data_IF_916653794947
#
_entry.id   IF_916653794947
#
_cell.length_a   1.000
_cell.length_b   1.000
_cell.length_c   1.000
_cell.angle_alpha   90.00
_cell.angle_beta   90.00
_cell.angle_gamma   90.00
#
_symmetry.space_group_name_H-M   'P 1'
#
loop_
_entity.id
_entity.type
_entity.pdbx_description
1 polymer ?
#
# COMPACT_ATOMS: atom_id res chain seq x y z
N UNK A 1 14.32 13.45 5.57
CA UNK A 1 12.87 12.57 5.95
C UNK A 1 13.08 11.49 7.00
N UNK A 2 12.65 11.13 7.80
CA UNK A 2 12.63 9.83 8.55
C UNK A 2 12.15 8.71 8.30
N UNK A 3 12.50 7.28 8.61
CA UNK A 3 11.97 6.24 7.81
C UNK A 3 10.29 5.96 7.44
N UNK A 4 9.81 6.58 8.81
CA UNK A 4 8.46 6.49 8.58
C UNK A 4 8.15 7.29 7.21
N UNK A 5 8.58 8.71 7.01
CA UNK A 5 8.29 9.30 5.94
C UNK A 5 9.05 8.86 4.73
N UNK A 6 9.69 7.81 4.93
CA UNK A 6 10.02 7.28 3.69
C UNK A 6 8.79 6.30 3.12
N UNK A 7 8.49 5.17 4.38
CA UNK A 7 7.34 4.75 4.23
C UNK A 7 6.18 4.96 3.82
N UNK A 8 5.88 6.09 3.79
CA UNK A 8 5.03 7.03 3.94
C UNK A 8 5.05 7.54 2.27
N UNK A 9 5.89 7.96 1.25
CA UNK A 9 6.10 8.20 0.53
C UNK A 9 5.98 6.78 -0.56
N UNK A 10 6.36 5.21 -0.03
CA UNK A 10 6.34 4.38 -0.69
C UNK A 10 5.20 3.83 -0.63
N UNK A 11 4.12 4.35 0.18
CA UNK A 11 2.73 4.02 0.07
C UNK A 11 2.14 5.13 -0.79
N UNK A 12 2.38 6.55 -0.86
CA UNK A 12 1.84 6.99 -1.99
C UNK A 12 2.33 6.74 -3.43
N UNK A 13 3.50 6.15 -3.29
CA UNK A 13 4.00 5.53 -5.65
C UNK A 13 2.82 4.43 -5.22
N UNK A 14 2.63 3.53 -4.38
CA UNK A 14 1.79 2.16 -4.85
C UNK A 14 0.11 2.52 -4.86
N UNK A 15 -0.07 3.91 -4.03
CA UNK A 15 -1.55 4.29 -4.48
C UNK A 15 -2.01 5.20 -5.81
N UNK A 16 -0.75 5.76 -6.07
CA UNK A 16 -0.28 6.36 -7.32
C UNK A 16 -0.56 5.88 -8.17
N UNK A 17 0.22 4.46 -8.64
CA UNK A 17 0.47 3.46 -9.30
C UNK A 17 -1.11 2.56 -9.31
N UNK A 18 -1.85 2.57 -8.33
CA UNK A 18 -2.88 1.58 -8.19
C UNK A 18 -3.82 2.44 -8.78
N UNK A 19 -3.97 3.73 -8.84
CA UNK A 19 -5.26 4.58 -9.04
C UNK A 19 -4.61 4.73 -10.40
N UNK A 20 -3.45 5.24 -11.37
CA UNK A 20 -3.19 5.18 -12.24
C UNK A 20 -3.35 3.86 -13.41
N UNK A 21 -3.39 2.73 -12.84
CA UNK A 21 -3.57 1.40 -13.89
C UNK A 21 -4.80 1.23 -13.73
N UNK A 22 -5.80 1.78 -12.72
CA UNK A 22 -7.47 1.64 -12.57
C UNK A 22 -7.99 2.28 -13.61
N UNK A 23 -7.32 3.55 -14.12
CA UNK A 23 -7.55 4.62 -14.85
C UNK A 23 -7.67 3.82 -16.49
N UNK A 24 -6.38 3.20 -16.23
CA UNK A 24 -5.85 2.71 -17.63
C UNK A 24 -6.76 1.30 -18.42
N UNK A 25 -6.70 0.52 -17.28
CA UNK A 25 -6.75 -0.67 -17.71
C UNK A 25 -8.12 -1.30 -17.01
N UNK A 26 -8.32 -1.05 -16.05
CA UNK A 26 -9.47 -1.72 -15.93
C UNK A 26 -10.71 -1.32 -16.21
N UNK A 27 -11.60 -2.15 -16.82
CA UNK A 27 -12.70 -2.31 -17.07
C UNK A 27 -14.21 -2.42 -16.00
N UNK A 28 -13.66 -3.53 -15.14
CA UNK A 28 -15.19 -3.54 -14.50
C UNK A 28 -15.50 -2.71 -13.34
N UNK A 29 -16.57 -2.27 -13.12
CA UNK A 29 -16.49 -1.11 -12.81
C UNK A 29 -16.85 -1.72 -10.89
N UNK A 30 -17.36 -3.08 -10.43
CA UNK A 30 -16.70 -3.20 -9.17
C UNK A 30 -14.98 -3.49 -8.62
N UNK A 31 -14.47 -3.49 -9.73
CA UNK A 31 -13.01 -3.49 -9.42
C UNK A 31 -12.15 -2.34 -9.40
N UNK A 32 -13.08 -1.48 -10.37
CA UNK A 32 -12.62 -0.24 -10.60
C UNK A 32 -12.97 0.76 -8.98
N UNK A 33 -14.13 0.72 -8.81
CA UNK A 33 -14.07 1.01 -7.01
C UNK A 33 -13.78 0.29 -5.97
N UNK A 34 -13.36 -0.99 -5.86
CA UNK A 34 -12.56 -1.32 -4.85
C UNK A 34 -11.10 -0.74 -5.25
N UNK A 35 -10.25 -0.81 -6.23
CA UNK A 35 -9.18 -0.23 -6.08
C UNK A 35 -8.85 1.07 -6.18
N UNK A 36 -9.86 2.00 -6.39
CA UNK A 36 -9.36 3.68 -6.32
C UNK A 36 -9.63 3.86 -4.64
N UNK A 37 -11.04 2.96 -4.02
CA UNK A 37 -11.29 3.71 -2.69
C UNK A 37 -10.38 2.41 -1.78
N UNK A 38 -9.60 1.62 -2.01
CA UNK A 38 -8.32 1.50 -1.34
C UNK A 38 -6.88 1.98 -1.81
N UNK A 39 -6.91 2.69 -2.94
CA UNK A 39 -5.67 3.34 -3.65
C UNK A 39 -6.11 4.68 -2.56
N UNK A 40 -6.52 5.55 -3.01
CA UNK A 40 -7.19 6.96 -1.75
C UNK A 40 -6.83 6.52 -0.14
N UNK A 41 -7.55 5.25 0.37
CA UNK A 41 -6.88 5.22 1.83
C UNK A 41 -5.43 5.26 1.96
N UNK A 42 -4.68 4.51 1.02
CA UNK A 42 -3.51 4.28 0.98
C UNK A 42 -2.90 5.80 0.84
N UNK A 43 -3.28 6.37 -0.10
CA UNK A 43 -2.93 7.94 -0.20
C UNK A 43 -3.06 8.60 1.20
N UNK A 44 -4.20 8.27 1.65
CA UNK A 44 -4.66 9.24 3.08
C UNK A 44 -3.37 9.13 3.74
N UNK A 45 -3.09 7.34 4.22
CA UNK A 45 -2.34 7.05 5.21
C UNK A 45 -0.88 7.39 4.84
N UNK A 46 -0.57 7.28 3.06
CA UNK A 46 0.71 8.05 2.93
C UNK A 46 1.15 9.11 3.57
N UNK A 47 0.30 10.04 3.38
CA UNK A 47 0.55 11.50 3.82
C UNK A 47 0.74 11.65 5.43
N UNK A 48 -0.11 10.89 5.61
CA UNK A 48 -0.38 11.21 7.08
C UNK A 48 0.92 10.84 7.69
N UNK A 49 1.32 9.57 7.66
CA UNK A 49 2.68 8.95 7.50
C UNK A 49 3.85 9.74 7.64
N UNK A 50 4.20 10.59 6.89
CA UNK A 50 5.10 11.82 6.28
C UNK A 50 4.43 12.88 7.07
N UNK A 51 3.60 13.16 7.73
CA UNK A 51 2.86 14.52 8.36
C UNK A 51 2.83 13.75 9.56
N UNK A 52 2.25 13.28 9.89
CA UNK A 52 2.58 12.71 11.95
C UNK A 52 2.32 11.87 12.00
N UNK A 53 3.29 10.87 12.43
CA UNK A 53 3.27 9.44 11.72
C UNK A 53 3.59 8.93 13.81
N UNK A 54 2.81 8.37 14.36
CA UNK A 54 2.11 7.80 15.67
C UNK A 54 1.94 6.55 15.36
N UNK A 55 1.54 5.67 16.54
CA UNK A 55 1.25 4.64 16.51
C UNK A 55 -0.25 4.07 16.04
N UNK A 56 -1.05 4.92 15.79
CA UNK A 56 -2.38 4.97 15.27
C UNK A 56 -1.84 4.61 13.88
N UNK A 57 -1.68 5.61 13.30
CA UNK A 57 -0.97 5.84 11.15
C UNK A 57 -0.27 4.27 11.38
N UNK A 58 0.67 3.59 12.53
CA UNK A 58 1.43 2.61 12.60
C UNK A 58 0.20 1.49 12.15
N UNK A 59 -0.78 1.10 13.37
CA UNK A 59 -1.64 0.25 12.98
C UNK A 59 -2.31 0.33 12.11
N UNK A 60 -2.87 1.48 11.16
CA UNK A 60 -3.91 1.18 10.12
C UNK A 60 -2.50 1.06 9.23
N UNK A 61 -1.42 1.08 8.86
CA UNK A 61 -1.05 0.79 7.97
C UNK A 61 -0.86 -0.50 7.77
N UNK A 62 -0.68 -1.28 9.20
CA UNK A 62 -0.59 -2.68 9.05
C UNK A 62 -2.13 -3.31 8.42
N UNK A 63 -3.28 -2.47 8.92
CA UNK A 63 -4.22 -3.23 8.44
C UNK A 63 -4.46 -2.88 6.80
N UNK A 64 -4.06 -1.97 6.10
CA UNK A 64 -4.53 -1.54 4.86
C UNK A 64 -3.26 -2.42 4.52
N UNK A 65 -1.99 -3.00 4.91
CA UNK A 65 -1.22 -3.95 4.21
C UNK A 65 -2.25 -5.04 3.63
N UNK A 66 -2.58 -6.02 4.88
CA UNK A 66 -3.57 -6.63 4.65
C UNK A 66 -4.57 -6.88 3.98
N UNK A 67 -5.02 -5.58 3.66
CA UNK A 67 -6.00 -5.49 2.67
C UNK A 67 -5.97 -5.32 1.35
N UNK A 68 -4.73 -4.81 1.30
CA UNK A 68 -3.92 -4.72 -0.28
C UNK A 68 -3.42 -5.73 -0.69
N UNK A 69 -3.06 -6.83 -0.14
CA UNK A 69 -2.16 -8.15 0.00
C UNK A 69 -3.60 -9.19 -0.24
N UNK A 70 -4.78 -9.00 -0.16
CA UNK A 70 -5.46 -10.11 -0.23
C UNK A 70 -6.50 -9.05 -1.59
N UNK A 71 -6.08 -8.19 -1.61
CA UNK A 71 -7.27 -7.70 -2.67
C UNK A 71 -6.65 -7.79 -3.97
N UNK A 72 -5.40 -7.41 -4.15
CA UNK A 72 -4.43 -7.72 -5.36
C UNK A 72 -4.33 -9.57 -5.50
N UNK A 73 -4.18 -10.33 -4.47
CA UNK A 73 -4.08 -11.42 -4.63
C UNK A 73 -5.27 -12.18 -5.22
N UNK A 74 -6.69 -11.52 -5.02
CA UNK A 74 -7.93 -11.86 -5.43
C UNK A 74 -8.13 -11.32 -7.32
N UNK A 75 -7.14 -10.47 -7.11
CA UNK A 75 -7.16 -10.11 -8.72
C UNK A 75 -6.35 -10.34 -9.55
N UNK A 76 -5.04 -11.14 -8.81
CA UNK A 76 -4.46 -11.83 -9.65
C UNK A 76 -5.10 -12.66 -10.05
N UNK A 77 -5.63 -13.37 -9.20
CA UNK A 77 -6.22 -15.20 -9.56
C UNK A 77 -7.36 -14.75 -10.57
N UNK A 78 -8.22 -13.90 -10.35
CA UNK A 78 -9.19 -13.71 -11.36
C UNK A 78 -8.45 -13.26 -12.24
N UNK A 79 -7.73 -12.66 -12.84
CA UNK A 79 -6.96 -12.16 -14.30
C UNK A 79 -5.91 -12.78 -14.34
N UNK A 80 -5.75 -14.24 -13.79
CA UNK A 80 -4.46 -15.19 -14.34
C UNK A 80 -4.66 -14.87 -15.94
N UNK A 81 -5.71 -15.66 -16.71
CA UNK A 81 -5.73 -15.39 -18.37
C UNK A 81 -5.39 -14.35 -19.16
N UNK A 82 -5.22 -13.22 -18.03
CA UNK A 82 -4.28 -12.13 -19.13
C UNK A 82 -3.21 -11.87 -18.81
N UNK A 83 -1.79 -11.67 -19.09
CA UNK A 83 -0.46 -11.68 -19.00
C UNK A 83 -0.44 -10.30 -17.99
N UNK A 84 -0.71 -9.40 -18.62
CA UNK A 84 -0.81 -7.61 -18.82
C UNK A 84 -1.43 -7.43 -17.38
N UNK A 85 -3.18 -8.12 -17.03
CA UNK A 85 -3.90 -7.52 -16.15
C UNK A 85 -2.59 -8.50 -14.86
N UNK A 86 -2.53 -9.83 -15.20
CA UNK A 86 -1.94 -10.26 -14.05
C UNK A 86 -0.84 -9.91 -13.67
N UNK A 87 0.55 -9.81 -14.36
CA UNK A 87 1.54 -8.62 -13.93
C UNK A 87 1.71 -7.49 -13.38
N UNK A 88 0.47 -6.66 -13.99
CA UNK A 88 0.20 -5.45 -12.99
C UNK A 88 -0.21 -5.43 -11.52
N UNK A 89 -1.53 -6.80 -11.25
CA UNK A 89 -2.00 -6.96 -9.89
C UNK A 89 -0.57 -7.25 -9.02
N UNK A 90 0.62 -8.35 -9.79
CA UNK A 90 1.42 -9.06 -8.94
C UNK A 90 2.25 -7.74 -8.77
N UNK A 91 2.46 -6.80 -9.77
CA UNK A 91 3.26 -5.59 -9.10
C UNK A 91 3.07 -4.71 -8.61
N UNK A 92 1.69 -4.65 -8.14
CA UNK A 92 1.07 -3.49 -7.70
C UNK A 92 0.72 -4.06 -5.92
N UNK A 93 0.71 -5.58 -5.83
CA UNK A 93 0.72 -6.31 -4.71
C UNK A 93 2.01 -6.21 -4.30
N UNK A 94 3.33 -6.36 -4.62
CA UNK A 94 4.48 -6.47 -4.79
C UNK A 94 5.02 -5.11 -4.11
N UNK A 95 4.55 -3.76 -4.44
CA UNK A 95 4.24 -2.14 -3.88
C UNK A 95 3.95 -2.26 -2.40
N UNK A 96 2.96 -2.95 -2.55
CA UNK A 96 2.37 -2.31 -1.50
C UNK A 96 3.18 -3.69 0.36
N UNK A 97 3.51 -4.48 -0.43
CA UNK A 97 4.31 -5.16 0.69
C UNK A 97 5.87 -4.58 0.59
N UNK A 98 6.18 -3.87 0.24
CA UNK A 98 7.29 -3.37 0.12
C UNK A 98 7.30 -1.93 1.29
N UNK A 99 5.59 -1.09 1.00
CA UNK A 99 5.31 -0.06 1.66
C UNK A 99 5.34 -0.76 3.34
N UNK A 100 4.46 -1.89 2.99
CA UNK A 100 4.05 -1.93 4.46
C UNK A 100 5.17 -2.73 5.41
N UNK A 101 6.30 -3.74 4.99
CA UNK A 101 7.65 -3.96 5.55
C UNK A 101 7.87 -2.64 5.75
N UNK A 102 8.40 -1.75 5.24
CA UNK A 102 8.99 -0.32 5.57
C UNK A 102 8.65 0.40 6.36
N UNK A 103 7.08 0.49 6.52
CA UNK A 103 6.61 0.99 8.06
C UNK A 103 6.52 0.04 9.29
N UNK A 104 6.62 -0.91 9.10
CA UNK A 104 6.55 -2.02 10.48
C UNK A 104 7.71 -1.83 10.53
N UNK A 105 9.14 -2.04 9.91
CA UNK A 105 10.61 -1.93 10.31
C UNK A 105 11.10 -0.81 10.73
N UNK A 106 10.47 0.74 10.17
CA UNK A 106 10.72 2.04 10.72
C UNK A 106 10.05 2.06 11.85
N UNK A 107 8.96 1.38 12.36
CA UNK A 107 8.45 1.56 13.52
C UNK A 107 9.09 0.54 14.43
N UNK A 108 9.24 -0.73 14.57
CA UNK A 108 10.23 -1.58 15.22
C UNK A 108 11.50 -1.33 15.75
N UNK A 109 12.15 -0.11 14.63
CA UNK A 109 13.70 0.46 15.00
C UNK A 109 13.23 1.57 15.79
N UNK A 110 12.41 2.41 15.60
CA UNK A 110 12.35 3.75 16.79
C UNK A 110 11.72 3.23 18.31
N UNK A 111 11.21 1.88 18.67
CA UNK A 111 10.68 1.49 19.39
C UNK A 111 12.11 0.52 19.99
N UNK A 112 12.74 0.32 19.47
CA UNK A 112 13.99 -0.61 20.05
C UNK A 112 14.81 0.94 20.62
N UNK A 113 15.14 2.14 19.60
CA UNK A 113 16.07 3.35 19.78
C UNK A 113 15.43 3.74 21.28
N UNK A 114 14.35 3.63 21.52
CA UNK A 114 13.31 3.98 22.88
C UNK A 114 13.91 3.14 23.65
N UNK A 115 13.89 1.88 23.63
CA UNK A 115 14.17 1.11 24.85
C UNK A 115 15.56 1.26 25.99
N UNK A 116 16.41 1.23 24.30
CA UNK A 116 18.00 1.70 24.37
C UNK A 116 18.33 2.99 25.29
N UNK A 117 17.50 3.66 24.93
CA UNK A 117 17.70 5.25 25.19
C UNK A 117 17.30 5.38 26.75
#
# INVERSE_FOLDING_TARGET
MNRLGIAGALWLVAAGSAIAMTIIFRTVPAQIVVTTSVGVVAAILGVWLMARPNALVVSASNVVTVVWIALYAVLTVQQADEIAAWATDVFLMVLGVVAGVAVYRAAASARVGRTVA
#
